data_IF_310411836832
#
_entry.id   IF_310411836832
#
_cell.length_a   1.000
_cell.length_b   1.000
_cell.length_c   1.000
_cell.angle_alpha   90.00
_cell.angle_beta   90.00
_cell.angle_gamma   90.00
#
_symmetry.space_group_name_H-M   'P 1'
#
loop_
_entity.id
_entity.type
_entity.pdbx_description
1 polymer ?
#
# COMPACT_ATOMS: atom_id res chain seq x y z
N UNK A 1 3.47 -5.68 -21.33
CA UNK A 1 3.79 -4.13 -21.30
C UNK A 1 2.27 -3.24 -20.38
N UNK A 2 2.55 -3.56 -19.21
CA UNK A 2 1.21 -2.86 -18.02
C UNK A 2 2.45 -1.85 -16.84
N UNK A 3 3.14 -2.13 -16.81
CA UNK A 3 4.08 -1.67 -15.68
C UNK A 3 4.36 -0.06 -16.13
N UNK A 4 4.11 0.32 -17.06
CA UNK A 4 4.67 1.86 -17.21
C UNK A 4 3.52 2.88 -16.46
N UNK A 5 2.65 2.79 -16.67
CA UNK A 5 1.06 3.56 -16.41
C UNK A 5 1.28 3.84 -14.66
N UNK A 6 1.44 2.62 -13.95
CA UNK A 6 1.36 2.33 -12.80
C UNK A 6 2.46 3.28 -11.71
N UNK A 7 3.41 3.11 -12.38
CA UNK A 7 5.01 3.81 -12.63
C UNK A 7 4.84 5.37 -12.20
N UNK A 8 4.62 5.78 -13.10
CA UNK A 8 4.12 6.88 -13.40
C UNK A 8 3.22 7.54 -12.44
N UNK A 9 2.18 6.83 -11.87
CA UNK A 9 1.11 7.44 -11.27
C UNK A 9 1.67 7.28 -9.71
N UNK A 10 2.16 6.52 -9.35
CA UNK A 10 3.23 6.39 -8.04
C UNK A 10 4.11 7.43 -8.11
N UNK A 11 5.01 7.59 -8.84
CA UNK A 11 5.75 8.70 -8.66
C UNK A 11 4.51 10.08 -8.81
N UNK A 12 3.92 10.52 -9.47
CA UNK A 12 2.87 11.61 -9.45
C UNK A 12 2.22 11.52 -7.41
N UNK A 13 1.45 10.51 -7.10
CA UNK A 13 1.54 10.37 -5.93
C UNK A 13 1.81 10.64 -5.27
N UNK A 14 3.39 9.98 -4.94
CA UNK A 14 4.47 10.49 -4.25
C UNK A 14 4.41 11.45 -4.00
N UNK A 15 4.76 12.99 -4.85
CA UNK A 15 4.65 14.29 -4.74
C UNK A 15 3.76 15.00 -4.12
N UNK A 16 2.48 14.33 -4.68
CA UNK A 16 1.24 14.38 -3.60
C UNK A 16 0.88 14.34 -1.93
N UNK A 17 1.36 13.36 -1.71
CA UNK A 17 1.58 12.66 -0.66
C UNK A 17 2.94 13.66 0.11
N UNK A 18 3.68 13.65 -0.41
CA UNK A 18 4.62 14.89 0.41
C UNK A 18 4.26 15.99 0.43
N UNK A 19 3.42 16.68 -0.47
CA UNK A 19 3.02 17.81 -0.35
C UNK A 19 1.75 17.79 1.18
N UNK A 20 1.06 16.86 0.59
CA UNK A 20 0.19 16.76 1.61
C UNK A 20 0.51 16.31 3.48
N UNK A 21 1.58 15.57 3.51
CA UNK A 21 2.40 15.67 4.93
C UNK A 21 2.89 16.91 5.06
N UNK A 22 3.67 17.67 4.26
CA UNK A 22 3.94 19.44 4.75
C UNK A 22 2.80 19.92 5.24
N UNK A 23 1.62 20.11 4.27
CA UNK A 23 0.83 20.76 4.71
C UNK A 23 -0.77 20.69 5.71
N UNK A 24 -0.78 19.16 5.95
CA UNK A 24 -1.91 18.52 6.27
C UNK A 24 -1.73 17.59 7.99
N UNK A 25 -2.63 17.76 8.21
CA UNK A 25 -2.57 17.20 9.76
C UNK A 25 -2.77 15.28 9.29
N UNK A 26 -1.98 14.92 10.42
CA UNK A 26 -1.78 13.15 9.89
C UNK A 26 -3.35 12.69 10.15
N UNK A 27 -4.16 13.18 10.47
CA UNK A 27 -5.61 12.57 10.52
C UNK A 27 -6.26 13.28 9.30
N UNK A 28 -5.69 14.26 8.38
CA UNK A 28 -6.66 14.74 7.68
C UNK A 28 -6.76 13.81 6.47
N UNK A 29 -8.56 13.80 6.25
CA UNK A 29 -8.70 12.90 5.30
C UNK A 29 -8.30 13.43 4.09
N UNK A 30 -7.90 14.55 2.96
CA UNK A 30 -7.60 14.58 1.73
C UNK A 30 -5.34 13.41 2.00
N UNK A 31 -4.49 13.80 3.32
CA UNK A 31 -3.53 13.19 3.49
C UNK A 31 -4.27 11.69 3.44
N UNK A 32 -4.50 10.82 4.03
CA UNK A 32 -5.37 9.54 4.15
C UNK A 32 -5.58 9.20 2.62
N UNK A 33 -6.36 9.99 2.00
CA UNK A 33 -6.90 9.68 0.32
C UNK A 33 -5.70 9.43 -0.32
N UNK A 34 -4.88 10.28 -0.35
CA UNK A 34 -3.48 10.46 -1.31
C UNK A 34 -2.84 9.13 -0.82
N UNK A 35 -2.23 8.59 0.65
CA UNK A 35 -1.77 7.42 0.99
C UNK A 35 -2.69 6.54 0.26
N UNK A 36 -3.17 6.42 0.72
CA UNK A 36 -4.47 5.33 0.21
C UNK A 36 -4.49 4.88 -1.59
N UNK A 37 -4.53 6.19 -2.27
CA UNK A 37 -4.41 5.77 -3.74
C UNK A 37 -2.88 5.55 -4.14
N UNK A 38 -1.51 5.69 -3.29
CA UNK A 38 -0.18 5.75 -3.44
C UNK A 38 0.03 3.91 -3.28
N UNK A 39 -0.35 3.54 -2.20
CA UNK A 39 -0.95 2.42 -1.73
C UNK A 39 -1.32 1.62 -2.92
N UNK A 40 -2.78 1.40 -3.61
CA UNK A 40 -2.72 1.05 -4.44
C UNK A 40 -2.04 0.99 -5.69
N UNK A 41 -1.46 2.24 -6.10
CA UNK A 41 -0.11 2.45 -6.93
C UNK A 41 0.57 1.60 -7.14
N UNK A 42 1.01 0.85 -5.86
CA UNK A 42 2.10 0.47 -5.09
C UNK A 42 1.72 -1.21 -5.68
N UNK A 43 0.40 -1.82 -5.57
CA UNK A 43 -0.10 -2.79 -5.52
C UNK A 43 0.14 -3.10 -6.85
N UNK A 44 -0.52 -1.96 -7.96
CA UNK A 44 -0.45 -2.26 -9.01
C UNK A 44 0.40 -2.16 -10.00
N UNK A 45 2.26 -1.82 -9.30
CA UNK A 45 2.94 -2.66 -10.08
C UNK A 45 3.96 -3.50 -9.83
N UNK A 46 2.82 -4.40 -8.30
CA UNK A 46 3.10 -5.86 -8.64
C UNK A 46 4.82 -5.63 -7.75
N UNK A 47 5.65 -7.26 -8.08
CA UNK A 47 6.34 -7.38 -6.91
C UNK A 47 7.40 -6.26 -6.93
N UNK A 48 8.16 -6.78 -5.32
CA UNK A 48 8.75 -5.49 -4.97
C UNK A 48 8.39 -4.06 -4.53
N UNK A 49 7.02 -3.93 -4.65
CA UNK A 49 6.60 -2.71 -4.39
C UNK A 49 5.28 -3.12 -3.24
N UNK A 50 4.80 -3.82 -3.12
CA UNK A 50 3.89 -4.73 -1.84
C UNK A 50 4.34 -4.49 -0.54
N UNK A 51 5.64 -4.52 0.09
CA UNK A 51 6.22 -3.75 1.01
C UNK A 51 6.08 -1.99 1.26
N UNK A 52 6.29 -1.57 0.32
CA UNK A 52 5.54 0.25 0.26
C UNK A 52 4.33 0.39 0.56
N UNK A 53 3.27 -0.37 -0.29
CA UNK A 53 2.05 -0.52 -0.07
C UNK A 53 1.55 -0.96 1.42
N UNK A 54 2.24 -1.82 2.19
CA UNK A 54 1.40 -1.93 3.12
C UNK A 54 2.32 -0.74 4.31
N UNK A 55 3.03 -0.49 4.48
CA UNK A 55 3.59 0.45 4.58
C UNK A 55 2.55 2.10 5.42
N UNK A 56 2.50 2.13 3.97
CA UNK A 56 1.32 3.33 3.89
C UNK A 56 0.01 2.81 4.29
N UNK A 57 -0.26 1.58 3.97
CA UNK A 57 -1.95 1.23 4.36
C UNK A 57 -1.94 1.05 6.26
N UNK A 58 -0.90 0.65 6.43
CA UNK A 58 -1.03 0.19 8.22
C UNK A 58 -0.65 1.92 8.56
N UNK A 59 -0.66 2.82 8.21
CA UNK A 59 -0.35 4.53 8.81
C UNK A 59 -1.90 4.84 8.72
N UNK A 60 -2.48 5.06 7.22
CA UNK A 60 -3.72 4.96 7.53
C UNK A 60 -5.08 4.37 8.22
N UNK A 61 -4.42 2.83 8.36
CA UNK A 61 -5.40 1.79 8.71
C UNK A 61 -5.87 2.23 10.67
N UNK A 62 -4.59 2.51 11.22
CA UNK A 62 -4.06 3.19 12.52
C UNK A 62 -4.86 4.37 12.86
N UNK A 63 -4.57 5.30 11.97
CA UNK A 63 -5.63 6.75 11.92
C UNK A 63 -6.62 6.62 12.32
N UNK A 64 -7.46 5.94 11.14
CA UNK A 64 -8.80 5.42 11.19
C UNK A 64 -9.21 4.60 12.32
N UNK A 65 -8.81 3.73 12.16
CA UNK A 65 -8.65 2.91 13.93
C UNK A 65 -9.24 4.04 15.07
N UNK A 66 -8.68 4.95 15.30
CA UNK A 66 -8.49 6.02 16.33
C UNK A 66 -9.81 7.16 16.38
N UNK A 67 -9.93 7.43 15.14
CA UNK A 67 -10.87 8.09 14.94
C UNK A 67 -12.02 7.58 13.85
N UNK A 68 -12.75 6.38 13.42
CA UNK A 68 -13.26 6.10 12.79
C UNK A 68 -13.86 4.91 13.80
N UNK A 69 -15.69 4.75 13.61
CA UNK A 69 -16.12 3.64 13.81
C UNK A 69 -15.92 1.72 13.54
N UNK A 70 -15.48 1.42 13.79
CA UNK A 70 -15.23 -0.12 13.21
C UNK A 70 -15.92 -0.60 11.99
N UNK A 71 -17.02 0.03 11.63
CA UNK A 71 -18.37 -0.64 11.00
C UNK A 71 -18.08 0.96 9.42
N UNK A 72 -17.09 1.61 9.72
CA UNK A 72 -17.31 2.76 8.55
C UNK A 72 -15.94 1.91 7.41
N UNK A 73 -16.93 2.49 6.97
CA UNK A 73 -16.27 2.01 4.67
C UNK A 73 -14.48 2.35 4.87
N UNK A 74 -14.30 3.43 5.01
CA UNK A 74 -13.25 3.59 4.67
C UNK A 74 -11.69 2.93 5.69
N UNK A 75 -12.78 2.74 7.18
CA UNK A 75 -11.53 1.52 7.93
C UNK A 75 -11.91 0.05 7.39
N UNK A 76 -12.82 -0.34 7.15
CA UNK A 76 -13.28 -2.03 6.36
C UNK A 76 -12.33 -1.93 5.36
N UNK A 77 -11.79 -0.91 4.11
CA UNK A 77 -11.44 -1.02 2.96
C UNK A 77 -10.23 -1.00 2.94
N UNK A 78 -9.12 -0.21 4.28
CA UNK A 78 -8.09 -0.46 4.36
C UNK A 78 -7.74 -1.46 5.24
N UNK A 79 -8.57 -1.88 5.73
CA UNK A 79 -7.90 -3.21 6.16
C UNK A 79 -7.97 -4.41 5.37
N UNK A 80 -8.74 -4.21 4.40
CA UNK A 80 -9.27 -5.16 3.26
C UNK A 80 -7.62 -5.01 2.15
N UNK A 81 -7.58 -4.01 2.20
CA UNK A 81 -6.24 -3.94 1.37
C UNK A 81 -4.94 -4.10 1.72
N UNK A 82 -4.91 -4.17 3.40
CA UNK A 82 -3.67 -4.57 3.73
C UNK A 82 -3.80 -5.92 3.92
N UNK A 83 -4.85 -6.50 4.17
CA UNK A 83 -4.83 -7.71 4.63
C UNK A 83 -4.60 -8.31 3.23
N UNK A 84 -4.81 -7.76 2.16
CA UNK A 84 -4.64 -8.42 0.52
C UNK A 84 -2.94 -8.36 -0.16
N UNK A 85 -2.76 -7.03 0.70
CA UNK A 85 -0.96 -6.77 0.26
C UNK A 85 -0.07 -7.91 1.24
N UNK A 86 -0.50 -8.01 2.78
CA UNK A 86 0.20 -9.06 3.43
C UNK A 86 0.17 -10.22 2.59
N UNK A 87 -1.03 -11.16 2.11
CA UNK A 87 -1.10 -12.09 1.58
C UNK A 87 -0.11 -11.97 0.50
N UNK A 88 0.31 -11.05 -0.81
CA UNK A 88 0.89 -10.93 -1.30
C UNK A 88 2.66 -11.24 -1.27
N UNK A 89 2.95 -10.29 -0.31
CA UNK A 89 3.86 -9.93 0.15
C UNK A 89 4.47 -11.74 1.35
N UNK A 90 3.59 -12.40 1.43
CA UNK A 90 3.74 -13.80 2.04
C UNK A 90 4.20 -14.99 1.06
N UNK A 91 3.15 -14.53 -0.48
CA UNK A 91 3.35 -15.50 -1.45
C UNK A 91 4.52 -15.17 -2.26
N UNK A 92 4.81 -13.77 -1.84
CA UNK A 92 6.41 -13.78 -2.99
C UNK A 92 7.56 -14.33 -1.83
N UNK A 93 7.49 -14.35 -0.70
CA UNK A 93 8.63 -14.81 0.04
C UNK A 93 8.08 -16.49 -0.07
N UNK A 94 7.64 -16.82 -0.32
CA UNK A 94 7.47 -19.01 -0.22
C UNK A 94 7.63 -19.05 -1.77
N UNK A 95 7.63 -18.13 -2.57
CA UNK A 95 7.98 -18.38 -4.54
C UNK A 95 9.32 -17.93 -4.14
N UNK A 96 10.19 -17.22 -3.86
CA UNK A 96 11.41 -17.14 -3.77
C UNK A 96 12.18 -18.22 -3.04
N UNK A 97 11.67 -18.66 -1.79
CA UNK A 97 12.10 -20.02 -0.97
C UNK A 97 11.96 -21.04 -1.76
N UNK A 98 11.05 -21.68 -2.46
CA UNK A 98 10.72 -22.80 -3.55
C UNK A 98 11.88 -22.66 -4.48
N UNK A 99 11.85 -21.48 -5.12
CA UNK A 99 13.14 -21.46 -6.08
C UNK A 99 14.33 -21.30 -5.69
N UNK A 100 15.03 -20.89 -4.55
CA UNK A 100 16.11 -21.26 -4.17
C UNK A 100 16.71 -22.62 -3.49
N UNK A 101 15.32 -23.47 -3.92
CA UNK A 101 15.54 -24.99 -3.29
C UNK A 101 15.70 -26.01 -4.74
N UNK A 102 15.43 -25.51 -5.76
CA UNK A 102 15.44 -25.92 -7.03
C UNK A 102 16.48 -26.21 -7.82
N UNK A 103 17.37 -25.79 -7.59
CA UNK A 103 18.88 -25.37 -8.17
C UNK A 103 20.24 -26.22 -7.80
N UNK A 104 19.63 -26.79 -7.21
CA UNK A 104 20.81 -28.05 -6.31
C UNK A 104 21.05 -29.36 -6.72
N UNK A 105 21.01 -29.51 -8.08
CA UNK A 105 20.82 -31.02 -9.18
C UNK A 105 22.20 -31.33 -10.29
#
# INVERSE_FOLDING_TARGET
>A
MGNGHYGRAAELLEQVFRIDEETLASEDPDRLASQHKLAEAYIGMGNGHYGRAAELLEQVFRIEENILAPDDSNRIISQQLLEEVRRRIEAENDAESASASGETT
#
